data_IF_049698692075
#
_entry.id   IF_049698692075
#
_cell.length_a   1.000
_cell.length_b   1.000
_cell.length_c   1.000
_cell.angle_alpha   90.00
_cell.angle_beta   90.00
_cell.angle_gamma   90.00
#
_symmetry.space_group_name_H-M   'P 1'
#
loop_
_entity.id
_entity.type
_entity.pdbx_description
1 polymer ?
#
# COMPACT_ATOMS: atom_id res chain seq x y z
N UNK A 1 -3.70 -0.55 6.91
CA UNK A 1 -5.32 -0.76 6.75
C UNK A 1 -6.20 -0.84 8.07
N UNK A 2 -6.92 -0.22 8.99
CA UNK A 2 -7.96 -0.65 10.27
C UNK A 2 -8.11 -1.94 9.95
N UNK A 3 -8.97 -1.88 11.43
CA UNK A 3 -9.41 -3.70 11.55
C UNK A 3 -11.07 -3.35 10.77
N UNK A 4 -11.66 -2.37 10.94
CA UNK A 4 -12.77 -1.97 10.08
C UNK A 4 -12.76 -1.85 8.34
N UNK A 5 -11.49 -1.41 8.15
CA UNK A 5 -11.28 -1.26 6.36
C UNK A 5 -10.95 -3.38 5.96
N UNK A 6 -10.41 -3.45 7.22
CA UNK A 6 -9.89 -5.03 6.38
C UNK A 6 -10.89 -5.67 6.75
N UNK A 7 -12.19 -5.79 7.08
CA UNK A 7 -13.71 -6.14 7.27
C UNK A 7 -14.00 -5.94 6.42
N UNK A 8 -14.06 -4.77 5.58
CA UNK A 8 -14.51 -4.36 4.56
C UNK A 8 -13.59 -4.90 2.98
N UNK A 9 -12.84 -5.12 3.13
CA UNK A 9 -12.28 -6.34 2.13
C UNK A 9 -10.64 -5.82 1.83
N UNK A 10 -10.07 -4.41 2.69
CA UNK A 10 -8.92 -3.62 2.41
C UNK A 10 -7.49 -4.82 2.76
N UNK A 11 -6.80 -5.26 1.54
CA UNK A 11 -5.59 -5.59 1.95
C UNK A 11 -4.07 -4.88 1.91
N UNK A 12 -3.32 -5.07 2.68
CA UNK A 12 -2.16 -4.03 2.99
C UNK A 12 -1.41 -4.37 1.61
N UNK A 13 -0.61 -3.68 1.03
CA UNK A 13 0.04 -3.17 0.20
C UNK A 13 1.73 -2.88 0.39
N UNK A 14 2.24 -3.34 -0.63
CA UNK A 14 3.66 -3.19 0.31
C UNK A 14 4.67 -2.47 -0.82
N UNK A 15 4.87 -1.52 -0.72
CA UNK A 15 5.81 -0.26 -1.87
C UNK A 15 6.94 -0.26 -1.60
N UNK A 16 8.05 -0.06 -2.20
CA UNK A 16 9.42 0.00 -2.03
C UNK A 16 9.54 1.56 -2.61
N UNK A 17 11.35 2.68 -2.67
CA UNK A 17 11.01 3.19 -2.91
C UNK A 17 10.12 4.94 -2.44
N UNK A 18 10.06 4.18 -1.32
CA UNK A 18 9.17 5.29 -0.31
C UNK A 18 10.03 6.54 0.16
N UNK A 19 11.44 6.57 -0.53
CA UNK A 19 12.10 7.67 -0.34
C UNK A 19 12.56 8.47 -1.44
N UNK A 20 12.13 7.81 -2.53
CA UNK A 20 12.39 8.47 -4.02
C UNK A 20 10.87 9.43 -3.80
N UNK A 21 11.16 11.15 -4.21
CA UNK A 21 10.21 11.94 -4.23
C UNK A 21 9.11 11.71 -5.17
N UNK A 22 9.18 10.75 -6.39
CA UNK A 22 7.97 10.99 -6.97
C UNK A 22 7.48 9.90 -6.40
N UNK A 23 7.60 8.69 -6.00
CA UNK A 23 6.84 7.51 -5.24
C UNK A 23 6.48 8.07 -4.16
N UNK A 24 6.82 9.42 -3.42
CA UNK A 24 6.54 9.53 -2.21
C UNK A 24 5.04 10.28 -2.37
N UNK A 25 4.93 11.04 -3.29
CA UNK A 25 3.80 11.74 -4.09
C UNK A 25 2.58 11.45 -4.60
N UNK A 26 3.58 10.18 -5.30
CA UNK A 26 2.42 9.01 -5.75
C UNK A 26 1.92 8.37 -4.65
N UNK A 27 2.28 8.02 -3.79
CA UNK A 27 1.88 7.20 -2.13
C UNK A 27 1.13 8.41 -1.39
N UNK A 28 1.50 9.42 -1.43
CA UNK A 28 0.52 10.48 -0.83
C UNK A 28 -1.02 10.93 -1.46
N UNK A 29 -0.48 10.78 -2.75
CA UNK A 29 -1.73 11.17 -3.22
C UNK A 29 -2.89 9.97 -3.28
N UNK A 30 -2.77 8.99 -3.46
CA UNK A 30 -3.38 8.21 -3.43
C UNK A 30 -3.79 7.39 -1.74
N UNK A 31 -2.76 7.49 -0.74
CA UNK A 31 -3.35 7.89 0.89
C UNK A 31 -4.72 8.85 1.15
N UNK A 32 -4.37 10.42 0.81
CA UNK A 32 -5.58 10.89 0.36
C UNK A 32 -6.65 10.96 0.01
N UNK A 33 -6.90 10.25 -1.50
CA UNK A 33 -7.82 9.84 -2.14
C UNK A 33 -8.75 8.24 -0.98
N UNK A 34 -7.92 7.89 0.02
CA UNK A 34 -8.47 6.74 1.04
C UNK A 34 -7.78 5.66 1.36
N UNK A 35 -6.67 5.56 0.46
CA UNK A 35 -5.47 4.31 0.24
C UNK A 35 -6.26 3.07 0.18
N UNK A 36 -5.52 1.91 0.41
CA UNK A 36 -6.03 0.81 -0.02
C UNK A 36 -7.03 0.24 0.33
N UNK A 37 -8.27 -0.74 -0.33
CA UNK A 37 -9.60 -0.93 -0.54
C UNK A 37 -10.55 0.22 -0.08
N UNK A 38 -9.97 1.31 -0.42
CA UNK A 38 -11.59 2.50 -0.41
C UNK A 38 -11.36 2.83 -1.99
N UNK A 39 -9.85 3.70 -2.08
CA UNK A 39 -9.34 4.15 -3.44
C UNK A 39 -8.62 3.36 -4.52
N UNK A 40 -9.10 2.85 -5.62
CA UNK A 40 -8.55 1.80 -6.88
C UNK A 40 -6.27 2.49 -6.26
N UNK A 41 -5.93 1.49 -6.76
CA UNK A 41 -4.51 1.58 -6.60
C UNK A 41 -4.37 2.12 -8.28
N UNK A 42 -3.19 3.47 -8.32
CA UNK A 42 -3.06 3.93 -9.71
C UNK A 42 -1.80 3.01 -9.83
N UNK A 43 -1.99 2.70 -11.48
CA UNK A 43 -1.44 1.96 -12.47
C UNK A 43 0.83 2.64 -11.47
N UNK A 44 0.42 3.82 -11.56
CA UNK A 44 2.22 3.86 -11.18
C UNK A 44 2.34 3.55 -10.16
N UNK A 45 1.60 3.11 -9.19
CA UNK A 45 2.17 2.27 -8.00
C UNK A 45 2.64 0.86 -8.12
N UNK A 46 2.46 0.66 -9.62
CA UNK A 46 2.73 -1.03 -9.94
C UNK A 46 4.52 -0.78 -9.89
N UNK A 47 5.23 0.23 -10.23
CA UNK A 47 6.54 0.19 -10.49
C UNK A 47 6.71 0.09 -9.23
N UNK A 48 6.09 0.59 -7.77
CA UNK A 48 6.62 0.36 -6.43
C UNK A 48 6.23 -0.49 -5.85
N UNK A 49 5.43 -1.46 -6.24
CA UNK A 49 4.62 -2.38 -5.47
C UNK A 49 5.68 -3.91 -5.37
N UNK A 50 5.63 -4.79 -4.64
CA UNK A 50 6.50 -5.57 -4.22
C UNK A 50 5.75 -6.70 -3.11
N UNK A 51 6.21 -7.63 -3.40
CA UNK A 51 5.96 -8.74 -2.34
C UNK A 51 6.55 -9.18 -1.13
N UNK A 52 6.18 -8.64 -0.24
CA UNK A 52 6.82 -8.56 1.22
C UNK A 52 7.33 -10.20 1.37
N UNK A 53 8.56 -10.38 2.02
CA UNK A 53 8.79 -11.60 2.37
C UNK A 53 8.07 -12.27 3.64
N UNK A 54 7.84 -13.44 3.62
CA UNK A 54 7.26 -14.04 4.39
C UNK A 54 7.58 -13.61 5.59
N UNK A 55 6.23 -13.18 6.60
CA UNK A 55 6.51 -12.89 8.24
C UNK A 55 6.98 -14.16 8.85
N UNK A 56 8.77 -14.48 9.35
CA UNK A 56 8.71 -16.03 10.18
C UNK A 56 7.70 -15.69 11.56
N UNK A 57 6.93 -16.26 11.61
CA UNK A 57 6.29 -16.63 12.90
C UNK A 57 7.38 -17.23 13.74
N UNK A 58 7.84 -16.74 14.74
CA UNK A 58 8.40 -17.46 15.88
C UNK A 58 8.03 -18.78 16.37
N UNK A 59 8.57 -19.37 16.81
CA UNK A 59 8.13 -21.26 17.34
C UNK A 59 8.20 -21.15 18.76
#
# INVERSE_FOLDING_TARGET
PSAAGRAAGARPVWLGLVNDAAATEDIVAWVRAGGPGVAPRPDILDLYAFTPPRRRTEP
#
